data_IF_005841438110
#
_entry.id   IF_005841438110
#
_cell.length_a   1.000
_cell.length_b   1.000
_cell.length_c   1.000
_cell.angle_alpha   90.00
_cell.angle_beta   90.00
_cell.angle_gamma   90.00
#
_symmetry.space_group_name_H-M   'P 1'
#
loop_
_entity.id
_entity.type
_entity.pdbx_description
1 polymer ?
#
# COMPACT_ATOMS: atom_id res chain seq x y z
N UNK A 1 0.97 15.35 9.44
CA UNK A 1 0.13 16.35 9.22
C UNK A 1 -0.09 16.61 7.71
N UNK A 2 -1.64 15.56 7.88
CA UNK A 2 -2.29 16.09 6.36
C UNK A 2 -2.63 17.13 5.88
N UNK A 3 -1.70 17.76 4.37
CA UNK A 3 -2.20 18.71 4.30
C UNK A 3 -2.86 18.85 2.64
N UNK A 4 -3.90 18.90 2.21
CA UNK A 4 -4.18 19.09 0.92
C UNK A 4 -4.02 20.00 0.22
N UNK A 5 -3.27 19.71 -0.85
CA UNK A 5 -2.93 20.38 -1.97
C UNK A 5 -4.33 20.95 -3.15
N UNK A 6 -4.36 22.02 -3.64
CA UNK A 6 -4.91 22.63 -4.59
C UNK A 6 -4.30 22.08 -5.95
N UNK A 7 -5.02 21.71 -7.33
CA UNK A 7 -4.96 21.28 -8.23
C UNK A 7 -4.08 22.03 -9.20
N UNK A 8 -2.92 21.76 -9.80
CA UNK A 8 -2.70 22.23 -11.34
C UNK A 8 -1.72 21.22 -12.06
N UNK A 9 -2.49 21.53 -13.37
CA UNK A 9 -1.83 20.43 -14.85
C UNK A 9 -0.80 20.19 -14.86
N UNK A 10 -0.46 18.68 -15.18
CA UNK A 10 0.67 18.64 -15.89
C UNK A 10 0.30 18.25 -17.37
N UNK A 11 1.40 18.49 -18.45
CA UNK A 11 1.61 18.56 -19.64
C UNK A 11 2.33 17.24 -20.26
N UNK A 12 1.97 16.86 -20.98
CA UNK A 12 3.05 15.26 -21.01
C UNK A 12 3.87 15.33 -22.43
N UNK A 13 4.36 14.56 -22.30
CA UNK A 13 5.47 13.51 -23.31
C UNK A 13 6.95 13.66 -23.57
N UNK A 14 7.55 12.78 -24.01
CA UNK A 14 7.48 11.41 -24.62
C UNK A 14 8.87 10.97 -24.89
N UNK A 15 9.61 9.68 -24.97
CA UNK A 15 9.96 8.87 -25.95
C UNK A 15 11.37 9.18 -26.91
N UNK A 16 12.63 8.66 -26.97
CA UNK A 16 13.05 7.48 -28.05
C UNK A 16 14.23 6.90 -28.00
N UNK A 17 14.91 5.76 -28.02
CA UNK A 17 15.49 4.68 -28.77
C UNK A 17 16.92 5.50 -29.28
N UNK A 18 18.11 4.32 -28.76
CA UNK A 18 19.11 4.23 -29.10
C UNK A 18 19.88 2.96 -29.67
N UNK A 19 19.64 1.59 -30.34
CA UNK A 19 20.74 0.72 -30.35
C UNK A 19 21.60 1.08 -31.58
N UNK A 20 22.61 0.29 -31.46
CA UNK A 20 23.90 -0.10 -32.35
C UNK A 20 24.67 -1.03 -31.50
N UNK A 21 24.87 -2.06 -32.38
CA UNK A 21 26.46 -2.53 -32.15
C UNK A 21 26.68 -3.99 -31.85
N UNK A 22 26.80 -4.50 -33.26
CA UNK A 22 27.35 -6.37 -32.92
C UNK A 22 28.67 -6.53 -32.82
N UNK A 23 29.33 -7.85 -31.67
CA UNK A 23 30.21 -8.54 -31.85
C UNK A 23 29.87 -9.97 -30.90
N UNK A 24 30.52 -10.60 -31.49
CA UNK A 24 30.44 -12.62 -31.03
C UNK A 24 31.64 -12.60 -30.61
N UNK A 25 31.08 -12.79 -29.16
CA UNK A 25 32.07 -13.45 -28.00
C UNK A 25 32.04 -15.31 -27.76
N UNK A 26 33.25 -15.95 -27.46
CA UNK A 26 32.69 -17.39 -27.65
C UNK A 26 32.61 -18.11 -26.20
N UNK A 27 30.91 -18.46 -26.04
CA UNK A 27 30.50 -19.03 -24.64
C UNK A 27 31.25 -19.99 -24.22
N UNK A 28 32.17 -19.90 -22.96
CA UNK A 28 33.19 -20.69 -22.03
C UNK A 28 31.65 -21.23 -21.17
N UNK A 29 31.41 -22.70 -21.11
CA UNK A 29 30.01 -23.23 -20.35
C UNK A 29 30.00 -22.81 -18.88
N UNK A 30 29.65 -21.65 -17.96
CA UNK A 30 29.58 -21.55 -16.90
C UNK A 30 29.31 -22.58 -16.00
N UNK A 31 30.57 -23.32 -15.31
CA UNK A 31 29.59 -23.77 -14.02
C UNK A 31 28.95 -23.20 -13.25
N UNK A 32 27.49 -23.24 -12.81
CA UNK A 32 26.88 -22.23 -12.25
C UNK A 32 26.96 -23.34 -10.62
N UNK A 33 27.58 -22.55 -9.77
CA UNK A 33 26.91 -23.62 -8.07
C UNK A 33 25.51 -22.90 -8.17
N UNK A 34 24.89 -24.13 -7.92
CA UNK A 34 23.51 -23.96 -7.52
C UNK A 34 23.58 -22.70 -7.16
N UNK A 35 22.50 -21.66 -6.58
CA UNK A 35 22.53 -20.96 -5.61
C UNK A 35 21.43 -21.91 -4.39
N UNK A 36 21.73 -22.01 -3.18
CA UNK A 36 21.52 -22.35 -2.40
C UNK A 36 20.13 -21.81 -2.10
N UNK A 37 18.47 -22.13 -2.51
CA UNK A 37 17.20 -21.52 -2.73
C UNK A 37 17.04 -21.69 -1.16
N UNK A 38 17.27 -20.57 -0.31
CA UNK A 38 16.43 -19.82 0.81
C UNK A 38 14.77 -20.16 0.12
N UNK A 39 14.28 -21.08 0.84
CA UNK A 39 13.20 -21.69 0.87
C UNK A 39 12.79 -20.57 0.92
N UNK A 40 12.07 -19.29 0.28
CA UNK A 40 10.56 -18.66 0.55
C UNK A 40 9.78 -19.67 0.96
N UNK A 41 9.25 -19.95 2.21
CA UNK A 41 8.58 -19.81 3.35
C UNK A 41 6.86 -18.78 2.48
N UNK A 42 6.30 -19.96 2.02
CA UNK A 42 4.90 -19.21 1.34
C UNK A 42 4.21 -18.43 2.76
N UNK A 43 3.57 -17.60 2.59
CA UNK A 43 3.00 -16.64 3.21
C UNK A 43 1.79 -17.91 4.14
N UNK A 44 1.90 -18.15 5.22
CA UNK A 44 1.32 -18.78 6.15
C UNK A 44 0.16 -18.13 6.68
N UNK A 45 -1.09 -18.36 6.56
CA UNK A 45 -2.21 -17.58 7.14
C UNK A 45 -2.14 -18.03 8.55
N UNK A 46 -1.73 -17.34 8.94
CA UNK A 46 -1.89 -17.36 10.86
C UNK A 46 -2.82 -17.48 10.99
N UNK A 47 -3.13 -18.70 11.81
CA UNK A 47 -4.98 -19.12 12.52
C UNK A 47 -5.36 -18.17 13.11
N UNK A 48 -4.67 -17.47 13.72
CA UNK A 48 -5.10 -16.83 15.51
C UNK A 48 -4.37 -14.54 14.92
N UNK A 49 -5.61 -14.30 14.48
CA UNK A 49 -5.96 -12.84 14.08
C UNK A 49 -5.42 -12.53 15.46
N UNK A 50 -4.94 -11.21 16.20
CA UNK A 50 -4.99 -10.42 17.29
C UNK A 50 -5.68 -9.18 17.02
N UNK A 51 -6.79 -9.08 17.49
CA UNK A 51 -7.23 -7.49 17.46
C UNK A 51 -6.74 -6.29 18.03
N UNK A 52 -6.85 -5.57 17.47
CA UNK A 52 -5.89 -4.06 17.54
C UNK A 52 -6.70 -2.80 17.75
N UNK A 53 -6.71 -2.07 18.68
CA UNK A 53 -7.60 -0.95 18.40
C UNK A 53 -7.22 0.37 18.84
N UNK A 54 -7.06 0.82 18.20
CA UNK A 54 -6.53 2.50 18.09
C UNK A 54 -6.51 3.53 19.56
N UNK A 55 -5.56 3.94 20.13
CA UNK A 55 -5.66 4.27 21.53
C UNK A 55 -6.80 5.41 21.56
N UNK A 56 -6.89 6.45 20.07
CA UNK A 56 -8.47 6.99 20.15
C UNK A 56 -9.67 6.50 20.17
N UNK A 57 -9.57 5.05 19.96
CA UNK A 57 -11.21 3.99 19.84
C UNK A 57 -11.60 4.78 18.51
N UNK A 58 -10.96 5.01 17.49
CA UNK A 58 -11.66 5.71 16.21
C UNK A 58 -11.56 4.34 15.13
N UNK A 59 -10.91 3.55 15.28
CA UNK A 59 -11.06 2.50 14.52
C UNK A 59 -9.95 0.87 15.45
N UNK A 60 -10.64 -0.22 15.02
CA UNK A 60 -10.40 -1.70 15.20
C UNK A 60 -9.90 -2.29 14.09
N UNK A 61 -8.89 -3.33 14.00
CA UNK A 61 -8.42 -4.24 12.93
C UNK A 61 -7.58 -5.37 13.94
N UNK A 62 -8.00 -6.41 13.14
CA UNK A 62 -7.12 -7.58 13.46
C UNK A 62 -6.12 -8.21 12.68
N UNK A 63 -5.25 -8.46 13.18
CA UNK A 63 -3.85 -8.60 12.15
C UNK A 63 -3.35 -10.14 12.88
N UNK A 64 -2.55 -11.06 11.94
CA UNK A 64 -2.21 -11.91 12.13
C UNK A 64 -1.40 -12.21 13.26
N UNK A 65 -1.17 -13.13 14.11
CA UNK A 65 -0.35 -12.67 15.73
C UNK A 65 1.01 -12.62 15.59
N UNK A 66 1.32 -13.27 14.42
CA UNK A 66 2.99 -12.88 14.31
C UNK A 66 3.53 -11.49 13.47
N UNK A 67 2.54 -10.56 12.92
CA UNK A 67 3.21 -9.36 12.12
C UNK A 67 3.11 -8.50 13.54
N UNK A 68 4.61 -7.91 12.91
CA UNK A 68 5.46 -6.97 13.57
C UNK A 68 4.23 -5.65 13.70
N UNK A 69 3.92 -4.56 15.31
CA UNK A 69 3.01 -3.67 15.11
C UNK A 69 3.61 -2.37 15.20
N UNK A 70 3.65 -1.39 14.96
CA UNK A 70 4.32 0.04 15.52
C UNK A 70 2.89 0.96 15.62
N UNK A 71 2.81 1.84 16.18
CA UNK A 71 1.83 2.50 16.14
C UNK A 71 2.39 3.61 15.81
N UNK A 72 1.39 4.96 15.46
CA UNK A 72 2.09 6.20 14.93
C UNK A 72 0.97 7.29 15.67
N UNK A 73 1.46 8.13 15.46
CA UNK A 73 0.71 9.14 16.31
C UNK A 73 -0.83 9.55 15.42
N UNK A 74 -1.06 9.12 14.21
CA UNK A 74 -2.41 9.33 14.02
C UNK A 74 -2.64 7.84 13.72
N UNK A 75 -2.28 6.74 13.85
CA UNK A 75 -3.28 5.09 13.37
C UNK A 75 -1.98 4.37 13.59
N UNK A 76 -1.56 2.88 12.37
CA UNK A 76 -0.69 2.06 12.95
C UNK A 76 -0.03 1.78 11.87
N UNK A 77 1.46 1.33 11.87
CA UNK A 77 1.66 0.03 10.98
C UNK A 77 1.64 -0.69 11.17
N UNK A 78 2.11 -2.25 10.35
CA UNK A 78 2.32 -3.43 10.49
C UNK A 78 3.07 -3.98 9.25
N UNK A 79 3.44 -4.91 9.35
CA UNK A 79 4.48 -5.89 8.75
C UNK A 79 4.15 -7.64 8.78
N UNK A 80 4.25 -8.44 7.90
CA UNK A 80 4.34 -9.66 7.70
C UNK A 80 5.55 -9.94 8.37
N UNK A 81 5.95 -11.52 9.11
CA UNK A 81 7.09 -11.79 9.72
C UNK A 81 8.29 -11.79 7.93
N UNK A 82 8.18 -12.54 7.10
CA UNK A 82 8.86 -12.26 5.86
C UNK A 82 9.44 -11.01 5.29
N UNK A 83 8.50 -9.91 5.30
CA UNK A 83 9.12 -8.72 5.39
C UNK A 83 8.51 -8.00 3.56
N UNK A 84 8.07 -9.02 3.04
CA UNK A 84 7.01 -9.02 1.76
C UNK A 84 5.65 -8.44 1.64
N UNK A 85 4.82 -8.31 2.96
CA UNK A 85 4.13 -7.49 3.04
C UNK A 85 3.80 -6.78 3.98
N UNK A 86 3.38 -5.84 3.59
CA UNK A 86 2.98 -4.60 5.26
C UNK A 86 1.66 -3.96 4.70
N UNK A 87 1.33 -2.74 5.97
CA UNK A 87 0.21 -2.13 5.58
C UNK A 87 0.26 -1.11 6.64
N UNK A 88 -0.47 0.14 6.51
CA UNK A 88 -0.74 1.09 7.55
C UNK A 88 -2.47 1.47 7.32
N UNK A 89 -2.93 2.02 8.97
CA UNK A 89 -4.00 2.56 9.27
C UNK A 89 -3.42 3.85 9.47
N UNK A 90 -3.71 5.09 8.77
CA UNK A 90 -3.91 6.66 8.75
C UNK A 90 -5.12 6.95 8.99
N UNK A 91 -5.08 8.19 9.69
CA UNK A 91 -6.28 9.15 10.32
C UNK A 91 -6.40 10.29 10.33
N UNK A 92 -6.74 10.91 9.68
CA UNK A 92 -6.93 12.63 9.17
C UNK A 92 -7.91 13.28 9.75
N UNK A 93 -8.08 14.69 10.31
CA UNK A 93 -9.12 15.80 10.26
C UNK A 93 -9.48 16.08 9.14
N UNK A 94 -11.00 15.89 8.62
CA UNK A 94 -11.28 16.58 7.61
C UNK A 94 -11.57 18.30 8.04
N UNK A 95 -11.31 18.76 9.02
CA UNK A 95 -11.40 20.30 9.36
C UNK A 95 -12.87 20.78 9.02
N UNK A 96 -14.06 20.18 9.40
CA UNK A 96 -15.83 19.95 9.38
C UNK A 96 -15.77 20.12 8.14
N UNK A 97 -14.92 19.91 6.72
CA UNK A 97 -15.41 19.68 5.57
C UNK A 97 -16.13 18.23 5.71
N UNK A 98 -16.92 18.22 4.12
CA UNK A 98 -17.52 17.12 3.86
C UNK A 98 -16.86 16.45 2.56
N UNK A 99 -16.31 15.63 2.44
CA UNK A 99 -15.51 15.38 0.74
C UNK A 99 -16.58 14.51 0.08
N UNK A 100 -16.72 14.68 -1.20
CA UNK A 100 -17.13 13.65 -1.89
C UNK A 100 -16.17 12.29 -2.56
N UNK A 101 -16.47 11.35 -2.91
CA UNK A 101 -15.73 10.53 -3.26
C UNK A 101 -14.01 10.66 -4.00
N UNK A 102 -14.59 11.52 -5.09
CA UNK A 102 -13.62 12.07 -6.18
C UNK A 102 -12.74 13.14 -5.32
N UNK A 103 -13.37 13.95 -4.06
CA UNK A 103 -12.12 14.47 -3.48
C UNK A 103 -11.30 14.06 -2.26
N UNK A 104 -11.70 12.68 -1.76
CA UNK A 104 -10.81 11.84 -0.82
C UNK A 104 -10.15 11.04 -2.04
N UNK A 105 -10.53 10.70 -3.18
CA UNK A 105 -9.52 9.98 -4.04
C UNK A 105 -8.16 10.84 -4.61
N UNK A 106 -8.96 11.98 -4.92
CA UNK A 106 -7.73 13.43 -4.97
C UNK A 106 -7.12 13.51 -3.83
N UNK A 107 -7.19 13.78 -3.60
CA UNK A 107 -6.74 13.98 -1.73
C UNK A 107 -5.83 12.97 -1.62
N UNK A 108 -6.16 11.54 -1.39
CA UNK A 108 -4.99 10.24 -1.24
C UNK A 108 -3.67 10.41 -2.20
N UNK A 109 -3.97 10.71 -3.70
CA UNK A 109 -3.54 10.70 -4.75
C UNK A 109 -2.71 11.59 -4.77
N UNK A 110 -3.14 12.75 -4.49
CA UNK A 110 -2.01 13.68 -4.16
C UNK A 110 -0.86 13.54 -2.95
N UNK A 111 -1.42 13.42 -1.86
CA UNK A 111 -0.55 13.03 -0.86
C UNK A 111 0.50 11.72 -0.73
N UNK A 112 0.26 10.64 -1.64
CA UNK A 112 1.08 9.46 -2.47
C UNK A 112 1.81 10.13 -3.70
N UNK A 113 1.64 10.91 -4.55
CA UNK A 113 2.27 11.25 -5.33
C UNK A 113 3.41 12.26 -4.45
N UNK A 114 3.19 13.01 -3.28
CA UNK A 114 4.72 13.68 -2.72
C UNK A 114 5.37 12.87 -2.06
N UNK A 115 4.94 11.52 -1.65
CA UNK A 115 5.83 10.66 -1.04
C UNK A 115 6.47 9.41 -0.94
N UNK A 116 5.99 9.65 -2.33
CA UNK A 116 6.28 7.99 -3.50
C UNK A 116 7.46 8.27 -4.28
N UNK A 117 8.07 7.59 -4.64
CA UNK A 117 8.14 8.22 -6.76
C UNK A 117 7.18 7.04 -7.65
N UNK A 118 7.25 7.31 -8.64
CA UNK A 118 7.31 6.12 -9.43
C UNK A 118 5.74 5.61 -9.72
N UNK A 119 4.67 6.66 -9.30
CA UNK A 119 3.88 6.18 -8.82
C UNK A 119 3.11 5.59 -9.74
N UNK A 120 1.82 4.44 -9.99
CA UNK A 120 1.01 4.19 -11.10
C UNK A 120 -0.41 4.08 -10.68
N UNK A 121 -1.30 4.75 -10.89
CA UNK A 121 -2.83 4.49 -10.86
C UNK A 121 -3.39 3.14 -11.43
N UNK A 122 -4.05 2.33 -11.18
CA UNK A 122 -4.41 1.23 -12.07
C UNK A 122 -6.21 1.05 -12.36
N UNK A 123 -6.42 1.61 -11.05
CA UNK A 123 -7.75 1.95 -10.77
C UNK A 123 -8.59 2.72 -9.77
N UNK A 124 -9.73 2.87 -9.78
CA UNK A 124 -10.05 3.10 -8.34
C UNK A 124 -11.66 2.81 -8.66
N UNK A 125 -12.25 2.50 -7.07
CA UNK A 125 -13.58 2.04 -7.11
C UNK A 125 -14.42 2.39 -5.99
N UNK A 126 -15.39 2.59 -6.32
CA UNK A 126 -16.44 3.10 -4.92
C UNK A 126 -16.62 1.92 -4.32
N UNK A 127 -16.59 2.09 -3.03
CA UNK A 127 -16.89 1.21 -1.94
C UNK A 127 -18.30 1.47 -1.02
N UNK A 128 -19.06 0.09 -0.98
CA UNK A 128 -20.38 0.13 -0.44
C UNK A 128 -20.32 0.87 0.66
N UNK A 129 -19.62 1.17 1.49
CA UNK A 129 -19.85 2.09 2.54
C UNK A 129 -19.34 3.44 2.84
N UNK A 130 -18.97 3.93 1.65
CA UNK A 130 -18.88 5.34 1.68
C UNK A 130 -17.50 5.66 1.56
N UNK A 131 -16.87 4.96 0.72
CA UNK A 131 -14.93 5.31 0.76
C UNK A 131 -14.72 5.10 -0.49
N UNK A 132 -13.61 5.06 -1.25
CA UNK A 132 -13.09 4.71 -2.30
C UNK A 132 -11.76 4.08 -2.29
N UNK A 133 -12.11 2.45 -3.11
CA UNK A 133 -11.31 1.57 -3.47
C UNK A 133 -9.73 2.60 -4.36
N UNK A 134 -8.27 2.57 -4.06
CA UNK A 134 -7.70 2.66 -5.27
C UNK A 134 -6.39 1.74 -5.27
N UNK A 135 -6.34 1.11 -6.72
CA UNK A 135 -5.35 0.17 -6.62
C UNK A 135 -4.30 0.71 -7.57
N UNK A 136 -2.80 0.83 -6.89
CA UNK A 136 -1.57 1.74 -7.42
C UNK A 136 -0.50 0.67 -7.18
N UNK A 137 0.28 0.98 -7.76
CA UNK A 137 2.18 0.52 -7.49
C UNK A 137 2.65 1.87 -7.47
N UNK A 138 4.01 1.85 -6.37
CA UNK A 138 5.19 2.70 -6.89
C UNK A 138 6.08 2.17 -6.10
N UNK A 139 6.77 3.70 -5.85
CA UNK A 139 8.08 3.33 -5.22
C UNK A 139 8.12 4.09 -3.99
N UNK A 140 9.24 3.78 -3.05
CA UNK A 140 9.22 3.94 -1.33
C UNK A 140 10.25 4.73 -1.25
N UNK A 141 10.72 5.50 0.01
CA UNK A 141 11.86 6.30 -0.20
C UNK A 141 13.37 5.38 -0.09
N UNK A 142 12.88 4.17 0.26
CA UNK A 142 13.93 3.00 0.54
C UNK A 142 14.23 2.19 -0.50
N UNK A 143 13.50 2.82 -1.95
CA UNK A 143 13.62 2.05 -3.34
C UNK A 143 12.92 0.69 -3.31
N UNK A 144 12.02 0.58 -2.47
CA UNK A 144 11.01 -0.92 -2.42
C UNK A 144 9.99 -0.28 -3.35
N UNK A 145 10.10 -1.79 -4.33
CA UNK A 145 8.43 -1.61 -4.98
C UNK A 145 7.11 -2.05 -4.54
N UNK A 146 6.22 -0.59 -4.51
CA UNK A 146 4.96 -1.15 -4.14
C UNK A 146 4.27 -1.57 -4.75
N UNK A 147 3.14 -2.90 -4.73
CA UNK A 147 2.03 -3.49 -5.11
C UNK A 147 1.04 -3.09 -4.29
N UNK A 148 -0.35 -2.40 -4.15
CA UNK A 148 -0.58 -1.92 -3.34
C UNK A 148 -2.38 -1.64 -3.58
N UNK A 149 -3.14 -1.84 -2.51
CA UNK A 149 -4.71 -1.48 -2.32
C UNK A 149 -4.77 -0.14 -1.29
N UNK A 150 -5.58 0.81 -1.46
CA UNK A 150 -6.09 1.96 -0.41
C UNK A 150 -7.20 1.75 -0.34
N UNK A 151 -7.92 2.28 0.79
CA UNK A 151 -9.28 1.96 1.18
C UNK A 151 -9.27 3.72 1.58
N UNK A 152 -9.86 4.95 1.89
CA UNK A 152 -10.11 5.75 2.12
C UNK A 152 -11.35 6.00 2.00
N UNK A 153 -12.28 6.32 3.32
CA UNK A 153 -13.55 7.16 3.92
C UNK A 153 -13.47 7.86 4.91
N UNK A 154 -14.35 8.75 5.00
CA UNK A 154 -15.02 9.55 5.87
C UNK A 154 -16.01 9.17 6.24
N UNK A 155 -15.79 9.51 8.12
CA UNK A 155 -16.86 9.60 9.27
C UNK A 155 -16.70 10.44 9.98
N UNK A 156 -17.61 11.00 9.95
CA UNK A 156 -17.85 13.05 10.93
C UNK A 156 -16.83 13.58 10.24
N UNK A 157 -16.34 14.18 11.23
CA UNK A 157 -14.67 14.71 10.76
C UNK A 157 -13.27 13.87 10.73
N UNK A 158 -13.50 12.56 10.53
CA UNK A 158 -12.44 12.01 10.46
C UNK A 158 -12.02 11.37 9.41
N UNK A 159 -11.05 11.15 8.29
CA UNK A 159 -10.72 10.67 7.16
C UNK A 159 -10.05 9.79 8.17
N UNK A 160 -10.16 8.52 7.24
CA UNK A 160 -10.04 7.17 7.60
C UNK A 160 -8.81 6.74 6.36
N UNK A 161 -7.69 6.10 6.68
CA UNK A 161 -7.03 5.49 5.35
C UNK A 161 -6.72 3.86 5.68
N UNK A 162 -6.61 3.09 5.20
CA UNK A 162 -6.19 1.61 5.15
C UNK A 162 -4.98 1.37 4.04
N UNK A 163 -3.99 1.21 3.88
CA UNK A 163 -3.51 1.08 2.92
C UNK A 163 -2.70 -0.87 3.11
N UNK A 164 -2.67 -1.27 2.09
CA UNK A 164 -1.83 -2.73 2.33
C UNK A 164 -1.00 -2.69 1.16
N UNK A 165 0.34 -3.40 1.26
CA UNK A 165 0.81 -3.45 -0.10
C UNK A 165 2.14 -4.90 -0.51
N UNK A 166 1.75 -5.56 -1.18
CA UNK A 166 3.59 -6.33 -1.37
C UNK A 166 4.55 -5.38 -1.41
N UNK A 167 5.57 -5.75 -0.63
CA UNK A 167 7.28 -4.85 -0.97
C UNK A 167 7.92 -5.43 -1.68
N UNK A 168 8.21 -5.28 -2.95
CA UNK A 168 9.30 -6.01 -3.84
C UNK A 168 8.92 -7.46 -4.76
N UNK A 169 7.23 -7.78 -4.25
CA UNK A 169 6.32 -8.84 -4.48
C UNK A 169 5.12 -8.22 -5.12
N UNK A 170 4.26 -8.87 -5.69
CA UNK A 170 2.64 -8.76 -5.93
C UNK A 170 1.88 -8.57 -4.61
N UNK A 171 1.00 -7.90 -4.87
CA UNK A 171 0.49 -7.94 -3.51
C UNK A 171 -0.27 -9.41 -3.30
N UNK A 172 -0.50 -9.74 -4.83
CA UNK A 172 -2.08 -10.84 -5.05
C UNK A 172 -1.20 -11.99 -4.32
N UNK A 173 0.02 -11.97 -3.85
CA UNK A 173 0.80 -12.89 -3.03
C UNK A 173 0.00 -13.09 -1.74
N UNK A 174 -0.33 -12.27 -1.31
CA UNK A 174 -0.85 -11.53 0.30
C UNK A 174 -2.36 -12.34 0.44
N UNK A 175 -3.24 -12.33 -0.80
CA UNK A 175 -4.33 -11.78 -0.86
C UNK A 175 -5.17 -12.92 0.20
N UNK A 176 -4.46 -13.54 0.93
CA UNK A 176 -6.03 -14.78 2.39
C UNK A 176 -5.06 -13.80 3.22
N UNK A 177 -4.36 -13.18 3.33
CA UNK A 177 -3.86 -12.01 5.18
C UNK A 177 -4.32 -10.85 4.49
N UNK A 178 -4.70 -10.49 3.43
CA UNK A 178 -5.09 -8.93 3.22
C UNK A 178 -6.81 -9.19 3.03
N UNK A 179 -7.27 -9.74 2.85
CA UNK A 179 -8.77 -10.15 3.01
C UNK A 179 -9.30 -10.65 4.24
N UNK A 180 -8.21 -11.36 5.14
CA UNK A 180 -8.47 -11.68 6.47
C UNK A 180 -8.28 -9.89 7.40
N UNK A 181 -7.58 -9.40 6.93
CA UNK A 181 -6.93 -8.15 7.87
C UNK A 181 -7.94 -7.25 7.07
N UNK A 182 -8.70 -7.16 5.89
CA UNK A 182 -9.92 -6.24 5.67
C UNK A 182 -11.19 -6.69 6.18
N UNK A 183 -11.15 -7.95 6.24
CA UNK A 183 -12.59 -8.02 6.56
C UNK A 183 -12.89 -7.98 8.29
N UNK A 184 -11.87 -7.78 9.27
CA UNK A 184 -11.87 -6.80 10.29
C UNK A 184 -11.93 -5.76 10.82
N UNK A 185 -11.49 -4.99 9.71
CA UNK A 185 -10.93 -3.22 9.66
C UNK A 185 -12.88 -2.57 10.05
N UNK A 186 -12.73 -2.43 11.61
CA UNK A 186 -14.37 -1.50 11.51
C UNK A 186 -14.03 -0.03 12.44
N UNK A 187 -14.05 0.89 11.08
CA UNK A 187 -14.29 2.48 11.73
C UNK A 187 -15.23 2.39 13.18
N UNK A 188 -15.32 2.95 13.97
CA UNK A 188 -16.01 3.33 15.16
C UNK A 188 -16.09 4.93 15.06
N UNK A 189 -17.82 4.82 15.71
CA UNK A 189 -18.04 5.84 15.51
C UNK A 189 -17.81 6.98 17.05
#
# INVERSE_FOLDING_TARGET
>A
MWLFPSPRSVVSSAIALGCLGLAACPVTAQSFSSPTTLATRLPTVSPFLQAYRDTSGRFEIALPADYAVTNTPTGLLFASPDGGFGGMVDTGSAQGQWFSLEDLETALKTEFEQRLSHITWQGSYAHNQGGVRIDWVGEDPAGNQLDAISFIQQQGDTIFVLTMWGINTAYSTYNDDADAIFATYRIQP
#
